data_IF_910778388436
#
_entry.id   IF_910778388436
#
_cell.length_a   1.000
_cell.length_b   1.000
_cell.length_c   1.000
_cell.angle_alpha   90.00
_cell.angle_beta   90.00
_cell.angle_gamma   90.00
#
_symmetry.space_group_name_H-M   'P 1'
#
loop_
_entity.id
_entity.type
_entity.pdbx_description
1 polymer ?
#
# COMPACT_ATOMS: atom_id res chain seq x y z
N UNK A 1 28.75 -9.35 20.59
CA UNK A 1 29.40 -9.47 19.68
C UNK A 1 28.75 -9.99 17.96
N UNK A 2 28.43 -9.17 17.68
CA UNK A 2 27.07 -8.86 16.79
C UNK A 2 27.81 -9.46 15.24
N UNK A 3 27.31 -10.80 15.14
CA UNK A 3 27.02 -11.63 14.05
C UNK A 3 27.30 -10.81 12.37
N UNK A 4 28.23 -10.21 12.23
CA UNK A 4 28.44 -9.50 11.06
C UNK A 4 28.37 -10.66 9.47
N UNK A 5 27.39 -10.52 9.38
CA UNK A 5 26.69 -11.82 8.51
C UNK A 5 26.37 -11.56 7.00
N UNK A 6 28.04 -10.89 6.23
CA UNK A 6 27.77 -10.33 4.85
C UNK A 6 26.46 -11.22 3.86
N UNK A 7 26.56 -12.38 4.29
CA UNK A 7 25.13 -12.73 3.72
C UNK A 7 23.68 -12.15 3.77
N UNK A 8 23.63 -11.47 5.12
CA UNK A 8 22.03 -11.03 5.24
C UNK A 8 21.99 -9.73 4.92
N UNK A 9 23.51 -9.10 4.71
CA UNK A 9 23.01 -7.41 4.28
C UNK A 9 23.13 -7.67 2.28
N UNK A 10 23.89 -8.33 1.79
CA UNK A 10 23.81 -8.78 0.27
C UNK A 10 22.26 -9.39 0.36
N UNK A 11 21.67 -9.85 1.06
CA UNK A 11 20.02 -10.24 0.91
C UNK A 11 19.02 -8.76 0.32
N UNK A 12 19.64 -7.85 1.41
CA UNK A 12 18.87 -6.65 1.61
C UNK A 12 18.39 -5.65 -0.15
N UNK A 13 16.96 -5.16 0.00
CA UNK A 13 16.55 -4.04 -1.31
C UNK A 13 17.34 -3.45 -1.40
N UNK A 14 17.76 -3.16 -3.06
CA UNK A 14 18.85 -1.99 -3.27
C UNK A 14 20.24 -2.06 -2.80
N UNK A 15 20.75 -3.52 -2.64
CA UNK A 15 21.72 -3.41 -2.01
C UNK A 15 23.24 -2.92 -2.60
N UNK A 16 23.19 -3.14 -3.95
CA UNK A 16 23.71 -2.19 -5.35
C UNK A 16 24.25 -0.81 -4.68
N UNK A 17 22.84 0.09 -4.69
CA UNK A 17 22.76 0.89 -4.65
C UNK A 17 23.21 1.71 -2.96
N UNK A 18 23.03 1.00 -2.16
CA UNK A 18 23.68 0.77 -1.01
C UNK A 18 24.80 1.03 -0.79
N UNK A 19 25.74 0.07 -1.20
CA UNK A 19 27.42 -0.03 -1.46
C UNK A 19 27.82 0.80 -2.12
N UNK A 20 27.24 1.58 -3.25
CA UNK A 20 27.69 2.53 -4.05
C UNK A 20 28.05 3.81 -2.82
N UNK A 21 27.01 4.16 -1.87
CA UNK A 21 27.29 5.49 -1.42
C UNK A 21 27.39 5.13 -0.06
N UNK A 22 28.27 3.65 0.44
CA UNK A 22 28.61 3.49 1.93
C UNK A 22 29.32 4.82 2.44
N UNK A 23 30.36 5.07 1.79
CA UNK A 23 31.02 6.75 2.06
C UNK A 23 30.32 7.60 2.47
N UNK A 24 29.39 7.81 1.88
CA UNK A 24 28.37 9.03 1.84
C UNK A 24 27.34 9.07 2.89
N UNK A 25 26.91 8.24 3.91
CA UNK A 25 25.68 8.62 4.53
C UNK A 25 26.37 7.54 5.67
N UNK A 26 25.58 7.90 6.72
CA UNK A 26 25.39 7.44 7.67
C UNK A 26 24.89 5.77 7.72
N UNK A 27 25.82 4.62 8.75
CA UNK A 27 25.61 3.70 8.51
C UNK A 27 23.67 3.13 8.82
N UNK A 28 23.41 3.74 9.57
CA UNK A 28 21.90 4.05 10.70
C UNK A 28 20.94 4.08 9.57
N UNK A 29 21.46 5.10 8.35
CA UNK A 29 20.45 5.63 7.17
C UNK A 29 20.49 4.51 5.94
N UNK A 30 21.94 4.11 5.82
CA UNK A 30 21.79 3.43 4.37
C UNK A 30 21.87 1.42 4.63
N UNK A 31 21.39 1.05 5.61
CA UNK A 31 21.17 0.01 6.19
C UNK A 31 20.09 0.28 6.65
N UNK A 32 19.06 1.02 6.77
CA UNK A 32 17.66 1.15 7.14
C UNK A 32 16.90 -0.43 6.21
N UNK A 33 16.12 -1.06 7.25
CA UNK A 33 15.24 -1.33 6.20
C UNK A 33 14.36 -0.72 5.80
N UNK A 34 13.41 -1.16 4.47
CA UNK A 34 12.50 -0.28 3.90
C UNK A 34 11.42 -0.56 4.43
N UNK A 35 10.60 0.43 5.22
CA UNK A 35 9.39 1.02 5.46
C UNK A 35 8.65 1.38 4.59
N UNK A 36 7.35 0.47 4.30
CA UNK A 36 6.53 1.20 3.78
C UNK A 36 5.83 2.54 3.71
N UNK A 37 5.40 3.20 2.24
CA UNK A 37 5.33 4.58 2.41
C UNK A 37 4.25 5.06 3.57
N UNK A 38 3.11 4.54 4.47
CA UNK A 38 2.44 4.17 5.79
C UNK A 38 2.88 4.54 7.00
N UNK A 39 4.13 3.80 6.97
CA UNK A 39 5.15 3.88 8.13
C UNK A 39 5.86 4.72 8.43
N UNK A 40 6.68 5.85 7.07
CA UNK A 40 7.11 6.32 7.23
C UNK A 40 6.28 7.87 7.62
N UNK A 41 4.86 7.90 7.76
CA UNK A 41 4.02 9.31 7.91
C UNK A 41 3.45 8.58 9.50
N UNK A 42 3.60 7.75 9.63
CA UNK A 42 2.75 6.99 10.87
C UNK A 42 1.24 6.71 11.09
N UNK A 43 1.63 5.47 11.39
CA UNK A 43 0.45 4.19 11.36
C UNK A 43 -1.24 5.06 12.27
N UNK A 44 -1.05 6.09 12.66
CA UNK A 44 -2.51 6.83 13.15
C UNK A 44 -2.85 7.60 11.99
N UNK A 45 -2.24 7.78 11.05
CA UNK A 45 -2.33 8.09 9.47
C UNK A 45 -4.02 7.30 8.87
N UNK A 46 -3.79 5.90 8.48
CA UNK A 46 -4.19 5.23 8.14
C UNK A 46 -5.10 4.61 9.03
N UNK A 47 -5.20 4.55 10.16
CA UNK A 47 -6.50 3.95 10.92
C UNK A 47 -7.35 5.52 11.22
N UNK A 48 -6.90 6.92 11.12
CA UNK A 48 -7.94 7.88 11.33
C UNK A 48 -8.57 8.16 9.93
N UNK A 49 -8.10 7.87 8.70
CA UNK A 49 -8.31 7.73 7.60
C UNK A 49 -9.59 6.75 7.19
N UNK A 50 -9.41 5.11 7.78
CA UNK A 50 -10.31 4.59 7.85
C UNK A 50 -11.64 5.07 8.69
N UNK A 51 -10.95 5.48 10.03
CA UNK A 51 -12.43 5.75 10.80
C UNK A 51 -12.87 6.80 9.91
N UNK A 52 -12.27 8.08 9.71
CA UNK A 52 -13.14 9.22 8.90
C UNK A 52 -13.63 8.28 8.20
N UNK A 53 -13.60 7.71 6.58
CA UNK A 53 -14.34 7.05 6.21
C UNK A 53 -15.48 5.91 6.56
N UNK A 54 -15.19 5.73 7.56
CA UNK A 54 -16.16 4.86 7.98
C UNK A 54 -17.34 5.48 8.39
N UNK A 55 -17.41 7.10 8.64
CA UNK A 55 -18.21 7.65 8.90
C UNK A 55 -19.04 8.72 7.67
N UNK A 56 -18.53 8.56 7.06
CA UNK A 56 -18.25 9.51 5.76
C UNK A 56 -19.60 8.41 4.67
N UNK A 57 -18.74 6.99 4.82
CA UNK A 57 -19.47 6.06 3.81
C UNK A 57 -20.20 5.14 4.37
N UNK A 58 -21.67 5.03 4.60
CA UNK A 58 -22.47 3.93 5.41
C UNK A 58 -22.08 2.47 4.38
N UNK A 59 -22.75 1.42 5.22
CA UNK A 59 -22.60 0.13 4.35
C UNK A 59 -24.00 -0.28 3.19
N UNK A 60 -25.26 0.48 3.59
CA UNK A 60 -26.04 0.68 2.57
C UNK A 60 -25.41 1.27 1.10
N UNK A 61 -24.87 2.66 1.66
CA UNK A 61 -24.05 3.32 0.39
C UNK A 61 -23.30 2.42 -0.65
N UNK A 62 -22.14 1.74 0.35
CA UNK A 62 -21.63 0.83 -0.54
C UNK A 62 -22.19 -0.39 -1.12
N UNK A 63 -22.85 -0.94 -0.19
CA UNK A 63 -24.31 -2.07 -1.39
C UNK A 63 -24.50 -1.46 -2.55
N UNK A 64 -24.66 -0.44 -2.35
CA UNK A 64 -25.42 0.61 -4.19
C UNK A 64 -24.38 0.79 -4.49
N UNK A 65 -23.38 0.82 -4.17
CA UNK A 65 -22.00 1.53 -5.17
C UNK A 65 -21.88 1.40 -6.78
N UNK A 66 -22.47 0.22 -7.19
CA UNK A 66 -22.58 -0.63 -8.52
C UNK A 66 -23.81 0.41 -9.52
N UNK A 67 -24.49 1.27 -8.63
CA UNK A 67 -25.58 1.78 -9.29
C UNK A 67 -25.23 3.28 -9.51
N UNK A 68 -24.31 3.68 -8.12
CA UNK A 68 -23.72 5.11 -8.57
C UNK A 68 -22.33 5.65 -9.12
N UNK A 69 -21.86 3.74 -9.28
CA UNK A 69 -20.31 4.41 -10.09
C UNK A 69 -20.26 2.91 -10.71
N UNK A 70 -21.22 3.07 -11.73
CA UNK A 70 -21.31 1.24 -12.96
C UNK A 70 -19.81 1.64 -13.57
N UNK A 71 -19.17 2.16 -13.80
CA UNK A 71 -17.95 2.05 -14.33
C UNK A 71 -16.64 1.87 -13.16
N UNK A 72 -15.81 0.88 -12.78
CA UNK A 72 -14.85 1.04 -12.08
C UNK A 72 -15.30 1.05 -10.75
N UNK A 73 -16.12 0.28 -10.36
CA UNK A 73 -16.91 0.04 -8.85
C UNK A 73 -15.41 0.51 -7.92
N UNK A 74 -15.95 1.27 -7.00
CA UNK A 74 -15.51 0.85 -5.92
C UNK A 74 -15.18 -0.28 -5.14
N UNK A 75 -14.40 -1.12 -4.84
CA UNK A 75 -13.86 -2.31 -3.80
C UNK A 75 -14.38 -2.20 -2.28
N UNK A 76 -13.63 -0.68 -1.50
CA UNK A 76 -13.95 0.23 -0.32
C UNK A 76 -14.35 0.81 -0.40
N UNK A 77 -15.08 1.41 1.24
CA UNK A 77 -15.24 2.73 1.57
C UNK A 77 -14.25 3.62 1.13
N UNK A 78 -13.29 3.58 1.38
CA UNK A 78 -12.13 4.04 0.86
C UNK A 78 -11.92 4.71 -0.58
N UNK A 79 -11.99 3.68 -1.12
CA UNK A 79 -12.14 3.69 -2.94
C UNK A 79 -13.40 4.90 -3.15
N UNK A 80 -14.31 3.95 -2.18
CA UNK A 80 -15.89 4.97 -2.69
C UNK A 80 -15.69 6.17 -2.36
N UNK A 81 -15.37 6.64 -0.86
CA UNK A 81 -15.04 8.46 -0.56
C UNK A 81 -13.99 9.33 -1.61
N UNK A 82 -13.02 8.52 -1.87
CA UNK A 82 -11.93 9.41 -2.82
C UNK A 82 -13.17 9.29 -4.37
N UNK A 83 -13.05 8.43 -4.84
CA UNK A 83 -14.33 8.22 -6.42
C UNK A 83 -15.41 9.25 -6.17
N UNK A 84 -15.93 9.55 -5.02
CA UNK A 84 -17.13 10.58 -4.92
C UNK A 84 -16.01 12.10 -4.65
N UNK A 85 -15.08 12.03 -4.15
CA UNK A 85 -14.16 13.63 -4.85
C UNK A 85 -13.29 13.54 -5.91
N UNK A 86 -13.48 12.22 -6.55
CA UNK A 86 -12.99 12.78 -8.00
C UNK A 86 -13.89 12.96 -9.22
N UNK A 87 -15.22 12.49 -8.58
CA UNK A 87 -16.15 12.83 -9.91
C UNK A 87 -16.82 13.72 -9.55
N UNK A 88 -16.95 14.60 -8.44
CA UNK A 88 -17.01 15.93 -8.18
C UNK A 88 -15.91 16.95 -9.04
N UNK A 89 -14.58 16.83 -8.86
CA UNK A 89 -14.03 17.46 -9.66
C UNK A 89 -14.18 16.85 -11.33
N UNK A 90 -13.90 16.01 -11.69
CA UNK A 90 -13.85 15.14 -12.74
C UNK A 90 -15.01 14.57 -13.29
N UNK A 91 -16.32 14.86 -13.46
CA UNK A 91 -18.00 14.15 -14.21
C UNK A 91 -16.93 13.85 -15.87
N UNK A 92 -17.61 12.82 -15.39
CA UNK A 92 -17.92 11.56 -17.02
C UNK A 92 -16.97 10.32 -17.21
N UNK A 93 -17.34 9.72 -18.03
CA UNK A 93 -17.03 8.26 -17.68
C UNK A 93 -15.87 8.03 -18.53
N UNK A 94 -15.23 9.09 -19.45
CA UNK A 94 -14.03 9.04 -19.70
C UNK A 94 -12.98 9.36 -18.74
N UNK A 95 -13.06 10.23 -17.79
CA UNK A 95 -12.31 10.49 -16.67
C UNK A 95 -11.78 9.55 -15.60
N UNK A 96 -13.03 8.90 -15.67
CA UNK A 96 -13.26 7.62 -14.80
C UNK A 96 -12.54 6.43 -15.07
N UNK A 97 -12.67 6.32 -16.52
CA UNK A 97 -11.61 5.42 -16.93
C UNK A 97 -10.12 5.61 -17.32
N UNK A 98 -9.68 6.82 -17.08
CA UNK A 98 -8.45 7.47 -17.33
C UNK A 98 -7.57 6.93 -15.83
N UNK A 99 -8.02 6.46 -15.18
CA UNK A 99 -8.25 5.83 -13.64
C UNK A 99 -7.51 4.26 -13.73
N UNK A 100 -6.49 3.55 -14.15
CA UNK A 100 -6.58 2.34 -13.24
C UNK A 100 -6.96 1.84 -12.40
N UNK A 101 -8.24 0.79 -12.87
CA UNK A 101 -8.71 0.19 -11.12
C UNK A 101 -7.74 -1.56 -11.74
N UNK A 102 -6.90 -1.84 -11.62
CA UNK A 102 -6.47 -2.95 -11.37
C UNK A 102 -6.06 -3.38 -10.52
N UNK A 103 -5.86 -4.51 -10.08
CA UNK A 103 -5.73 -5.65 -8.60
C UNK A 103 -4.39 -4.90 -8.65
N UNK A 104 -3.88 -4.12 -7.67
CA UNK A 104 -2.75 -4.10 -7.13
C UNK A 104 -2.59 -4.34 -5.31
N UNK A 105 -1.43 -4.25 -4.88
CA UNK A 105 -0.68 -4.48 -3.52
C UNK A 105 -0.25 -3.27 -3.41
N UNK A 106 -0.04 -2.56 -2.76
CA UNK A 106 0.83 -1.55 -2.23
C UNK A 106 1.03 -0.42 -3.57
N UNK A 107 2.52 -0.32 -3.97
CA UNK A 107 2.30 -0.12 -5.36
C UNK A 107 3.19 -1.23 -6.21
N UNK A 108 3.03 -2.21 -6.02
CA UNK A 108 3.02 -3.81 -6.98
C UNK A 108 1.96 -3.86 -8.31
N UNK A 109 2.65 -4.08 -9.47
CA UNK A 109 1.89 -4.19 -10.34
C UNK A 109 1.05 -5.74 -10.48
N UNK A 110 -0.22 -5.98 -11.08
CA UNK A 110 -0.95 -7.21 -11.11
C UNK A 110 0.24 -8.17 -11.40
N UNK A 111 1.32 -7.87 -12.15
CA UNK A 111 2.44 -8.77 -12.16
C UNK A 111 2.55 -9.46 -10.89
N UNK A 112 3.11 -8.70 -10.10
CA UNK A 112 3.80 -9.01 -8.81
C UNK A 112 2.23 -10.20 -8.45
N UNK A 113 1.35 -9.76 -8.44
CA UNK A 113 0.18 -10.73 -7.66
C UNK A 113 0.52 -12.22 -8.00
N UNK A 114 0.50 -12.65 -9.12
CA UNK A 114 0.50 -13.69 -9.92
C UNK A 114 2.29 -14.61 -9.47
N UNK A 115 3.38 -13.85 -8.83
CA UNK A 115 4.30 -14.65 -8.50
C UNK A 115 4.56 -15.14 -7.14
N UNK A 116 3.55 -14.68 -6.21
CA UNK A 116 3.60 -15.39 -4.79
C UNK A 116 2.17 -15.06 -4.27
N UNK A 117 1.31 -16.30 -4.02
CA UNK A 117 -0.06 -16.70 -3.70
C UNK A 117 -0.03 -15.50 -2.05
N UNK A 118 0.58 -15.45 -1.78
CA UNK A 118 0.59 -14.60 -0.07
C UNK A 118 0.20 -12.99 -0.60
N UNK A 119 0.34 -12.53 -1.42
CA UNK A 119 -0.07 -11.72 -1.73
C UNK A 119 -1.46 -11.21 -2.46
N UNK A 120 -1.92 -12.87 -2.95
CA UNK A 120 -3.32 -12.75 -3.52
C UNK A 120 -4.19 -12.71 -2.20
N UNK A 121 -5.25 -11.74 -2.35
CA UNK A 121 -6.01 -11.72 -1.37
C UNK A 121 -5.87 -10.45 -0.19
N UNK A 122 -4.17 -10.03 -0.22
CA UNK A 122 -4.05 -9.32 1.01
C UNK A 122 -3.93 -7.80 0.49
N UNK A 123 -5.71 -7.10 0.38
CA UNK A 123 -5.27 -5.37 0.22
C UNK A 123 -5.14 -4.76 1.54
N UNK A 124 -4.02 -4.51 1.92
CA UNK A 124 -3.86 -4.07 3.10
C UNK A 124 -2.46 -2.57 3.00
N UNK A 125 -3.63 -1.59 2.66
CA UNK A 125 -2.44 -0.23 2.00
C UNK A 125 -1.12 0.01 2.99
N UNK A 126 -1.13 -0.77 4.40
CA UNK A 126 -0.04 -0.51 5.15
C UNK A 126 0.97 -1.75 4.98
N UNK A 127 0.65 -2.84 4.24
CA UNK A 127 1.52 -4.00 3.68
C UNK A 127 2.32 -4.83 5.24
N UNK A 128 1.58 -4.48 6.26
CA UNK A 128 2.02 -5.15 7.86
C UNK A 128 1.12 -6.59 7.69
N UNK A 129 -0.08 -6.81 6.55
CA UNK A 129 -0.50 -8.29 6.67
C UNK A 129 0.30 -9.07 5.88
N UNK A 130 1.87 -8.42 5.41
CA UNK A 130 2.86 -9.75 4.91
C UNK A 130 3.69 -10.24 6.09
N UNK A 131 3.78 -10.98 6.36
CA UNK A 131 3.96 -11.76 7.56
C UNK A 131 5.93 -12.22 7.42
N UNK A 132 6.73 -11.81 8.42
CA UNK A 132 7.57 -12.08 7.92
C UNK A 132 8.97 -10.97 6.91
N UNK A 133 7.83 -9.92 6.09
CA UNK A 133 8.60 -9.18 5.82
C UNK A 133 9.59 -7.79 6.25
N UNK A 134 8.21 -7.13 7.46
CA UNK A 134 8.55 -6.38 8.57
C UNK A 134 8.68 -6.11 9.46
N UNK A 135 9.66 -5.73 10.72
CA UNK A 135 9.78 -6.29 11.87
C UNK A 135 8.51 -5.64 12.34
N UNK A 136 7.60 -5.08 11.92
CA UNK A 136 6.23 -4.48 12.72
C UNK A 136 5.31 -5.32 12.25
N UNK A 137 4.94 -6.09 11.48
CA UNK A 137 3.84 -7.29 11.06
C UNK A 137 2.83 -7.48 11.97
N UNK A 138 1.72 -7.75 11.41
CA UNK A 138 0.76 -7.92 12.89
C UNK A 138 1.18 -9.71 13.22
N UNK A 139 0.77 -9.53 14.64
CA UNK A 139 0.82 -10.47 15.43
C UNK A 139 -0.69 -11.64 14.72
N UNK A 140 -0.15 -12.95 14.66
CA UNK A 140 -1.21 -13.62 14.51
C UNK A 140 -1.90 -14.10 15.31
#
# INVERSE_FOLDING_TARGET
GESNDLRSRQAMEKWVLRKAFEDMLPESVLWRQKEQFSDGVGYSWIDSLKEMVDKEITDEQMANAQYRFPIQTPASKEEFYYRSIFEEHFPGDTAALSVPSVPSVACSSPVALKWDESFKNMNDPSGRAVANVHDEAYEK
#
